data_IF_799934784396
#
_entry.id   IF_799934784396
#
_cell.length_a   1.000
_cell.length_b   1.000
_cell.length_c   1.000
_cell.angle_alpha   90.00
_cell.angle_beta   90.00
_cell.angle_gamma   90.00
#
_symmetry.space_group_name_H-M   'P 1'
#
loop_
_entity.id
_entity.type
_entity.pdbx_description
1 polymer ?
#
# COMPACT_ATOMS: atom_id res chain seq x y z
N UNK A 1 -16.92 15.57 10.54
CA UNK A 1 -18.17 14.50 9.77
C UNK A 1 -17.33 13.55 8.72
N UNK A 2 -16.51 12.10 9.56
CA UNK A 2 -15.79 11.23 8.63
C UNK A 2 -16.94 10.62 8.24
N UNK A 3 -16.69 10.72 6.32
CA UNK A 3 -17.30 9.89 5.78
C UNK A 3 -17.02 8.39 5.55
N UNK A 4 -17.67 7.56 6.29
CA UNK A 4 -17.29 6.49 6.02
C UNK A 4 -17.62 5.28 4.85
N UNK A 5 -16.68 5.55 4.51
CA UNK A 5 -16.23 5.05 3.01
C UNK A 5 -16.66 3.12 3.01
N UNK A 6 -17.01 2.64 1.90
CA UNK A 6 -17.51 1.37 2.22
C UNK A 6 -16.75 0.39 2.28
N UNK A 7 -15.72 0.27 3.24
CA UNK A 7 -14.50 -0.67 3.35
C UNK A 7 -14.92 -1.84 3.95
N UNK A 8 -14.76 -3.52 3.96
CA UNK A 8 -15.53 -4.17 4.47
C UNK A 8 -14.77 -4.62 5.77
N UNK A 9 -15.12 -3.91 6.58
CA UNK A 9 -14.74 -4.50 7.96
C UNK A 9 -14.51 -6.34 8.49
N UNK A 10 -13.90 -6.63 8.96
CA UNK A 10 -13.25 -7.52 9.25
C UNK A 10 -13.87 -8.29 10.27
N UNK A 11 -14.80 -9.36 10.11
CA UNK A 11 -15.71 -9.04 11.35
C UNK A 11 -14.94 -9.81 12.96
N UNK A 12 -13.72 -10.47 12.14
CA UNK A 12 -12.76 -11.09 13.42
C UNK A 12 -11.51 -10.80 13.20
N UNK A 13 -10.64 -9.27 12.64
CA UNK A 13 -9.80 -8.66 12.79
C UNK A 13 -9.54 -7.73 14.41
N UNK A 14 -8.31 -8.83 15.25
CA UNK A 14 -8.37 -8.00 16.18
C UNK A 14 -7.12 -7.68 16.63
N UNK A 15 -6.15 -6.94 16.91
CA UNK A 15 -5.22 -6.45 17.63
C UNK A 15 -4.35 -7.77 18.77
N UNK A 16 -3.45 -8.07 18.99
CA UNK A 16 -3.03 -9.03 19.85
C UNK A 16 -2.04 -8.45 20.64
N UNK A 17 -2.21 -7.71 21.68
CA UNK A 17 -1.18 -7.00 22.28
C UNK A 17 -0.36 -7.83 23.61
N UNK A 18 1.04 -7.89 22.89
CA UNK A 18 1.72 -8.56 23.68
C UNK A 18 2.24 -7.62 24.56
N UNK A 19 2.24 -6.10 24.88
CA UNK A 19 2.31 -5.32 25.95
C UNK A 19 1.92 -4.26 25.84
N UNK A 20 1.38 -3.34 27.15
CA UNK A 20 0.50 -2.40 27.65
C UNK A 20 0.67 -1.25 26.74
N UNK A 21 2.43 -1.35 26.31
CA UNK A 21 2.63 0.14 26.09
C UNK A 21 2.16 0.31 24.43
N UNK A 22 1.60 -0.55 23.76
CA UNK A 22 0.65 -0.43 22.71
C UNK A 22 -0.39 0.22 22.38
N UNK A 23 -1.02 0.10 23.26
CA UNK A 23 -2.52 1.06 23.84
C UNK A 23 -1.76 2.58 23.40
N UNK A 24 -0.62 3.07 24.15
CA UNK A 24 -0.09 4.39 23.96
C UNK A 24 0.06 4.60 21.85
N UNK A 25 0.59 3.77 21.32
CA UNK A 25 0.58 3.97 20.06
C UNK A 25 0.02 4.01 19.00
N UNK A 26 -1.39 3.40 19.25
CA UNK A 26 -2.56 2.61 18.77
C UNK A 26 -3.78 2.68 19.57
N UNK A 27 -4.96 2.67 19.46
CA UNK A 27 -6.09 2.41 19.32
C UNK A 27 -6.47 1.04 18.84
N UNK A 28 -6.35 -0.01 20.12
CA UNK A 28 -6.50 -1.47 19.78
C UNK A 28 -7.99 -2.19 19.92
N UNK A 29 -8.73 -1.35 20.23
CA UNK A 29 -9.92 -1.52 20.16
C UNK A 29 -11.03 -0.65 18.65
N UNK A 30 -10.41 -0.30 17.77
CA UNK A 30 -10.90 -0.14 16.55
C UNK A 30 -10.80 -1.02 15.55
N UNK A 31 -12.21 -1.32 14.95
CA UNK A 31 -12.27 -2.18 14.05
C UNK A 31 -11.79 -2.28 12.77
N UNK A 32 -10.81 -3.29 12.11
CA UNK A 32 -10.05 -3.54 11.06
C UNK A 32 -10.91 -3.49 10.03
N UNK A 33 -10.68 -2.63 8.92
CA UNK A 33 -11.00 -2.38 7.54
C UNK A 33 -9.77 -2.90 6.76
N UNK A 34 -10.37 -3.69 5.49
CA UNK A 34 -9.89 -3.79 4.40
C UNK A 34 -9.82 -2.43 3.58
N UNK A 35 -8.95 -1.95 3.28
CA UNK A 35 -8.80 -0.87 2.14
C UNK A 35 -9.05 -1.72 0.98
N UNK A 36 -8.37 -2.58 0.50
CA UNK A 36 -8.31 -3.34 -0.92
C UNK A 36 -7.85 -4.39 -0.92
N UNK A 37 -8.02 -5.30 -1.83
CA UNK A 37 -8.19 -6.99 -2.24
C UNK A 37 -7.56 -7.14 -3.37
N UNK A 38 -7.25 -8.52 -3.73
CA UNK A 38 -7.20 -9.25 -4.89
C UNK A 38 -5.58 -8.73 -5.66
N UNK A 39 -4.48 -8.42 -4.70
CA UNK A 39 -3.19 -8.37 -5.24
C UNK A 39 -2.27 -9.84 -4.78
N UNK A 40 -1.26 -9.65 -5.47
CA UNK A 40 -0.66 -10.96 -5.73
C UNK A 40 0.27 -10.59 -4.48
N UNK A 41 1.31 -9.86 -4.20
CA UNK A 41 1.98 -9.58 -3.22
C UNK A 41 2.33 -7.96 -3.35
N UNK A 42 1.55 -7.88 -2.17
CA UNK A 42 1.50 -6.22 -1.70
C UNK A 42 2.88 -5.79 -0.89
N UNK A 43 3.55 -5.27 -1.15
CA UNK A 43 4.55 -4.62 -0.85
C UNK A 43 4.91 -3.05 -0.62
N UNK A 44 6.63 -2.58 -0.35
CA UNK A 44 7.15 -1.23 -0.11
C UNK A 44 5.75 -0.01 0.21
N UNK A 45 4.67 -0.11 1.23
CA UNK A 45 3.67 0.81 1.94
C UNK A 45 4.34 2.21 2.44
N UNK A 46 3.95 3.33 1.75
CA UNK A 46 3.92 4.20 1.93
C UNK A 46 2.60 5.62 1.95
N UNK A 47 2.85 6.47 3.09
CA UNK A 47 1.91 7.61 2.93
C UNK A 47 2.41 8.97 3.01
N UNK A 48 1.58 9.15 1.86
CA UNK A 48 1.94 10.92 1.61
C UNK A 48 0.85 11.79 2.37
N UNK A 49 1.05 12.35 3.64
CA UNK A 49 0.67 13.16 4.29
C UNK A 49 0.15 14.17 4.22
N UNK A 50 0.43 14.94 2.92
CA UNK A 50 0.29 16.06 2.03
C UNK A 50 -0.85 16.01 1.49
N UNK A 51 -0.92 14.43 0.24
CA UNK A 51 -2.58 14.57 -0.48
C UNK A 51 -2.97 13.46 0.50
N UNK A 52 -2.91 13.02 1.60
CA UNK A 52 -3.59 11.93 2.09
C UNK A 52 -4.04 10.67 1.44
N UNK A 53 -3.12 10.04 1.25
CA UNK A 53 -3.24 9.00 0.08
C UNK A 53 -1.48 8.09 0.69
N UNK A 54 -2.03 6.35 0.28
CA UNK A 54 -1.10 5.59 0.95
C UNK A 54 -1.01 4.89 -1.12
N UNK A 55 0.44 4.52 -0.60
CA UNK A 55 0.70 4.05 -2.24
C UNK A 55 1.49 2.00 -1.57
N UNK A 56 1.35 1.80 -2.63
CA UNK A 56 1.79 0.43 -2.37
C UNK A 56 1.92 -0.25 -3.77
N UNK A 57 2.98 -1.35 -3.82
CA UNK A 57 3.40 -2.22 -5.09
C UNK A 57 2.54 -3.32 -5.03
N UNK A 58 2.21 -4.09 -6.40
CA UNK A 58 1.54 -5.63 -5.91
C UNK A 58 2.91 -6.00 -6.95
N UNK A 59 4.16 -6.45 -6.51
CA UNK A 59 5.27 -6.76 -6.99
C UNK A 59 5.11 -7.49 -8.69
N UNK A 60 4.40 -8.82 -8.58
CA UNK A 60 4.86 -9.54 -9.32
C UNK A 60 3.28 -8.60 -10.73
N UNK A 61 2.65 -8.31 -10.40
CA UNK A 61 1.79 -7.56 -11.45
C UNK A 61 2.36 -6.02 -11.98
N UNK A 62 3.66 -5.89 -11.37
CA UNK A 62 4.50 -4.56 -11.74
C UNK A 62 3.73 -3.69 -11.77
N UNK A 63 2.88 -3.23 -10.55
CA UNK A 63 2.15 -1.96 -10.67
C UNK A 63 2.24 -1.25 -9.30
N UNK A 64 2.21 -0.13 -9.26
CA UNK A 64 2.15 0.81 -8.00
C UNK A 64 0.36 1.10 -8.05
N UNK A 65 -0.09 1.45 -6.62
CA UNK A 65 -1.52 1.38 -6.41
C UNK A 65 -1.49 2.24 -5.79
N UNK A 66 -2.03 3.79 -5.36
CA UNK A 66 -2.77 4.33 -4.63
C UNK A 66 -4.18 4.54 -3.92
N UNK A 67 -4.49 4.66 -2.93
CA UNK A 67 -5.80 4.77 -2.30
C UNK A 67 -6.13 6.10 -1.10
N UNK A 68 -7.08 6.17 -1.49
CA UNK A 68 -7.46 7.71 -0.42
C UNK A 68 -9.10 7.30 -0.20
N UNK A 69 -9.38 8.24 0.69
CA UNK A 69 -10.78 7.99 1.36
C UNK A 69 -11.70 8.32 0.39
N UNK A 70 -11.55 9.37 -0.57
CA UNK A 70 -12.35 10.13 -1.68
C UNK A 70 -12.78 8.71 -2.99
N UNK A 71 -11.97 9.06 -3.51
CA UNK A 71 -11.64 7.82 -4.85
C UNK A 71 -10.96 6.64 -4.26
N UNK A 72 -10.79 5.73 -3.33
CA UNK A 72 -10.52 4.28 -3.11
C UNK A 72 -9.17 3.92 -3.60
N UNK A 73 -9.27 2.58 -4.09
CA UNK A 73 -8.11 2.34 -4.76
C UNK A 73 -8.02 2.29 -6.12
N UNK A 74 -6.70 3.15 -6.71
CA UNK A 74 -6.65 3.60 -8.04
C UNK A 74 -5.24 3.02 -8.35
N UNK A 75 -4.94 3.05 -9.63
CA UNK A 75 -3.71 2.58 -10.10
C UNK A 75 -3.12 3.96 -10.56
N UNK A 76 -1.65 3.34 -9.82
CA UNK A 76 -1.16 4.92 -9.84
C UNK A 76 0.25 4.68 -11.28
N UNK A 77 0.83 3.77 -11.05
CA UNK A 77 2.18 3.33 -12.41
C UNK A 77 2.20 2.11 -12.68
N UNK A 78 2.19 2.08 -13.72
CA UNK A 78 2.40 0.63 -14.50
C UNK A 78 2.60 0.80 -16.54
N UNK A 79 4.22 0.16 -16.83
CA UNK A 79 5.02 -0.68 -15.45
C UNK A 79 5.29 0.23 -14.21
N UNK A 80 5.81 -0.34 -13.07
CA UNK A 80 6.42 0.66 -11.76
C UNK A 80 7.97 -0.37 -11.74
N UNK A 81 8.60 -1.32 -12.73
CA UNK A 81 9.78 -1.71 -12.75
C UNK A 81 9.88 -1.71 -14.15
N UNK A 82 10.37 -3.20 -14.34
CA UNK A 82 10.67 -3.55 -15.61
C UNK A 82 10.08 -3.81 -16.53
N UNK A 83 10.32 -2.70 -17.70
CA UNK A 83 9.61 -2.26 -18.71
C UNK A 83 10.18 -2.39 -20.45
N UNK A 84 10.28 -3.72 -20.48
CA UNK A 84 10.57 -4.55 -21.57
C UNK A 84 9.70 -5.35 -22.26
N UNK A 85 9.64 -5.98 -23.15
CA UNK A 85 8.02 -6.40 -24.06
C UNK A 85 8.06 -7.92 -23.69
N UNK A 86 9.06 -8.66 -22.82
CA UNK A 86 8.99 -10.36 -22.67
C UNK A 86 9.78 -10.41 -21.21
N UNK A 87 8.80 -10.13 -20.11
CA UNK A 87 8.58 -10.01 -19.03
C UNK A 87 8.72 -12.16 -18.65
N UNK A 88 10.17 -11.97 -17.95
CA UNK A 88 10.71 -13.46 -17.32
C UNK A 88 10.76 -13.10 -15.80
N UNK A 89 9.71 -13.43 -14.58
CA UNK A 89 10.44 -13.00 -13.56
C UNK A 89 9.47 -13.28 -12.77
N UNK A 90 9.00 -13.14 -11.70
CA UNK A 90 7.73 -12.63 -10.00
C UNK A 90 8.46 -11.58 -9.38
N UNK A 91 9.77 -10.80 -9.82
CA UNK A 91 9.85 -9.26 -9.23
C UNK A 91 9.61 -8.60 -10.11
N UNK A 92 8.77 -8.41 -11.29
CA UNK A 92 8.63 -7.74 -12.35
C UNK A 92 8.53 -6.02 -11.91
N UNK A 93 7.43 -5.59 -10.91
CA UNK A 93 7.14 -4.44 -10.26
C UNK A 93 8.87 -3.65 -9.38
N UNK A 94 8.29 -2.59 -8.82
CA UNK A 94 8.76 -1.73 -7.68
C UNK A 94 8.87 -2.64 -6.80
N UNK A 95 9.82 -2.59 -5.98
CA UNK A 95 9.41 -3.17 -4.32
C UNK A 95 9.09 -1.87 -2.93
N UNK A 96 9.99 -1.80 -2.17
CA UNK A 96 10.34 -0.35 -1.79
C UNK A 96 9.78 0.76 -2.45
N UNK A 97 9.50 1.75 -1.49
CA UNK A 97 8.71 3.02 -1.39
C UNK A 97 9.08 3.89 -0.70
N UNK A 98 9.29 4.99 -1.05
CA UNK A 98 9.69 5.95 0.23
C UNK A 98 9.39 7.61 -0.24
N UNK A 99 8.73 8.28 0.56
CA UNK A 99 8.93 9.90 0.30
C UNK A 99 10.19 10.66 0.63
N UNK A 100 11.28 11.15 0.01
CA UNK A 100 12.37 11.54 0.14
C UNK A 100 11.95 13.15 0.54
N UNK A 101 10.47 14.05 -0.22
CA UNK A 101 10.07 15.10 0.18
C UNK A 101 8.61 15.10 0.48
N UNK A 102 7.59 15.85 0.51
CA UNK A 102 5.99 15.95 -0.26
C UNK A 102 6.42 16.04 -2.08
N UNK A 103 6.86 16.28 -2.94
CA UNK A 103 7.49 16.12 -4.15
C UNK A 103 7.87 15.16 -4.59
N UNK A 104 8.66 14.59 -3.76
CA UNK A 104 9.61 13.64 -4.40
C UNK A 104 9.62 12.24 -4.15
N UNK A 105 8.85 11.07 -5.09
CA UNK A 105 9.04 9.61 -4.27
C UNK A 105 10.00 8.92 -4.94
N UNK A 106 10.60 7.86 -3.94
CA UNK A 106 12.02 7.12 -4.38
C UNK A 106 11.17 5.92 -4.50
N UNK A 107 11.55 4.92 -5.58
CA UNK A 107 11.22 3.46 -6.12
C UNK A 107 12.51 2.95 -6.09
N UNK A 108 12.31 1.48 -5.71
CA UNK A 108 13.40 0.29 -5.66
C UNK A 108 12.61 -0.47 -6.82
N UNK A 109 13.55 -0.38 -8.02
CA UNK A 109 13.40 -1.09 -9.40
C UNK A 109 14.65 -2.26 -9.16
N UNK A 110 13.81 -3.68 -9.12
CA UNK A 110 14.59 -4.43 -9.38
C UNK A 110 15.11 -4.80 -10.80
N UNK A 111 14.68 -3.88 -11.76
CA UNK A 111 15.41 -3.90 -12.95
C UNK A 111 15.23 -5.01 -13.63
N UNK A 112 16.09 -5.30 -14.78
CA UNK A 112 16.25 -6.63 -15.91
C UNK A 112 16.86 -7.65 -15.34
N UNK A 113 16.45 -7.99 -14.10
CA UNK A 113 17.22 -9.79 -13.99
C UNK A 113 17.05 -10.88 -14.61
#
# INVERSE_FOLDING_TARGET
MWACNSGKHIENGHIHEMNDRLKSLISVDQPIEVLAEGFEWSEGVVWDKKNECLFFSDVPQNTIYRWDVENGLQMYLCPSGYGADDPNGVELGSNGLYFANENRQIICDSGLR
#
